data_IF_428947220709
#
_entry.id   IF_428947220709
#
_cell.length_a   1.000
_cell.length_b   1.000
_cell.length_c   1.000
_cell.angle_alpha   90.00
_cell.angle_beta   90.00
_cell.angle_gamma   90.00
#
_symmetry.space_group_name_H-M   'P 1'
#
loop_
_entity.id
_entity.type
_entity.pdbx_description
1 polymer ?
#
# COMPACT_ATOMS: atom_id res chain seq x y z
N UNK A 1 14.51 4.49 5.50
CA UNK A 1 13.11 3.41 5.67
C UNK A 1 13.96 2.22 6.04
N UNK A 2 15.05 1.84 6.11
CA UNK A 2 15.84 0.75 6.29
C UNK A 2 15.58 0.85 7.93
N UNK A 3 15.70 1.72 8.35
CA UNK A 3 16.29 2.43 10.17
C UNK A 3 15.49 2.06 10.93
N UNK A 4 14.41 2.04 10.79
CA UNK A 4 12.82 1.51 11.73
C UNK A 4 12.36 0.10 11.68
N UNK A 5 12.56 -0.45 10.44
CA UNK A 5 12.66 -2.06 10.38
C UNK A 5 14.07 -2.66 11.13
N UNK A 6 15.16 -1.75 10.53
CA UNK A 6 16.42 -2.62 11.67
C UNK A 6 16.14 -2.48 12.97
N UNK A 7 16.21 -1.31 13.44
CA UNK A 7 16.10 -1.26 14.47
C UNK A 7 14.71 -2.19 15.94
N UNK A 8 13.90 -2.83 14.58
CA UNK A 8 12.74 -3.88 15.10
C UNK A 8 13.67 -4.96 15.42
N UNK A 9 14.42 -5.55 14.61
CA UNK A 9 15.18 -6.94 14.48
C UNK A 9 16.36 -6.66 15.72
N UNK A 10 17.22 -5.16 15.58
CA UNK A 10 18.15 -4.89 16.76
C UNK A 10 17.20 -5.08 18.36
N UNK A 11 16.06 -4.89 18.34
CA UNK A 11 15.47 -5.19 19.61
C UNK A 11 14.89 -6.47 19.94
N UNK A 12 15.16 -7.74 19.07
CA UNK A 12 14.54 -8.77 18.95
C UNK A 12 13.16 -9.33 18.63
N UNK A 13 12.66 -8.32 17.89
CA UNK A 13 11.28 -8.64 17.08
C UNK A 13 11.67 -8.67 15.70
N UNK A 14 10.24 -9.49 15.44
CA UNK A 14 10.01 -10.65 14.68
C UNK A 14 10.33 -10.02 12.90
N UNK A 15 11.01 -10.92 11.49
CA UNK A 15 10.97 -10.31 10.99
C UNK A 15 9.89 -10.21 10.10
N UNK A 16 8.53 -10.40 10.48
CA UNK A 16 7.36 -10.26 9.68
C UNK A 16 6.80 -8.65 10.37
N UNK A 17 7.04 -8.59 11.55
CA UNK A 17 7.01 -6.94 11.78
C UNK A 17 8.29 -5.58 11.57
N UNK A 18 9.34 -6.19 11.41
CA UNK A 18 9.95 -5.47 10.40
C UNK A 18 10.04 -5.24 9.21
N UNK A 19 9.47 -6.14 8.41
CA UNK A 19 9.11 -6.07 7.10
C UNK A 19 7.41 -4.74 7.41
N UNK A 20 6.50 -4.96 8.23
CA UNK A 20 5.01 -4.95 7.60
C UNK A 20 6.05 -3.00 8.60
N UNK A 21 6.49 -2.58 9.15
CA UNK A 21 6.90 -1.43 9.66
C UNK A 21 7.72 -0.70 8.43
N UNK A 22 8.51 -1.81 7.74
CA UNK A 22 9.24 -1.13 6.84
C UNK A 22 8.28 -0.54 5.72
N UNK A 23 7.47 -1.02 5.17
CA UNK A 23 6.12 -0.94 4.07
C UNK A 23 5.26 -0.25 4.41
N UNK A 24 5.27 -0.01 6.01
CA UNK A 24 4.26 1.24 6.08
C UNK A 24 4.92 2.18 6.22
N UNK A 25 6.10 2.62 6.48
CA UNK A 25 6.75 3.69 6.07
C UNK A 25 6.76 4.14 4.92
N UNK A 26 6.85 3.36 4.11
CA UNK A 26 7.16 3.54 2.31
C UNK A 26 5.78 3.71 1.66
N UNK A 27 4.55 3.31 2.63
CA UNK A 27 3.23 3.91 1.72
C UNK A 27 3.07 5.09 2.81
N UNK A 28 3.75 5.83 4.05
CA UNK A 28 3.51 7.34 4.19
C UNK A 28 4.32 7.67 3.56
N UNK A 29 5.14 7.60 2.64
CA UNK A 29 5.94 8.36 2.01
C UNK A 29 5.53 8.66 0.68
N UNK A 30 5.45 10.13 0.38
CA UNK A 30 4.29 10.71 -1.32
C UNK A 30 5.72 10.53 -1.98
N UNK A 31 6.53 9.92 -2.10
CA UNK A 31 7.95 10.01 -2.92
C UNK A 31 7.70 7.99 -4.11
N UNK A 32 7.23 7.40 -3.20
CA UNK A 32 6.63 5.70 -3.76
C UNK A 32 5.28 5.77 -3.69
N UNK A 33 5.11 5.01 -4.73
CA UNK A 33 4.17 4.52 -5.44
C UNK A 33 2.94 3.47 -4.53
N UNK A 34 3.00 3.83 -3.54
CA UNK A 34 1.75 2.90 -2.34
C UNK A 34 1.62 3.87 -1.43
N UNK A 35 0.44 3.62 -0.55
CA UNK A 35 -0.46 4.06 0.17
C UNK A 35 -0.46 5.93 -0.08
N UNK A 36 0.26 6.93 0.47
CA UNK A 36 0.32 8.09 -0.18
C UNK A 36 1.34 8.59 -1.19
N UNK A 37 0.83 9.09 -2.37
CA UNK A 37 1.52 8.84 -3.24
C UNK A 37 1.23 7.86 -4.54
N UNK A 38 0.72 7.03 -4.34
CA UNK A 38 -0.05 6.13 -5.23
C UNK A 38 -0.54 6.80 -6.44
N UNK A 39 -0.46 6.01 -7.51
CA UNK A 39 -1.05 6.21 -9.18
C UNK A 39 -2.20 6.55 -9.19
N UNK A 40 -2.76 6.90 -10.04
CA UNK A 40 -4.38 7.24 -10.59
C UNK A 40 -4.67 5.68 -11.22
N UNK A 41 -5.79 5.32 -11.31
CA UNK A 41 -6.50 4.76 -11.91
C UNK A 41 -6.87 5.23 -13.27
N UNK A 42 -7.24 4.66 -14.19
CA UNK A 42 -7.80 5.64 -16.03
C UNK A 42 -8.41 6.43 -15.43
N UNK A 43 -9.50 6.31 -14.56
CA UNK A 43 -10.39 6.72 -14.20
C UNK A 43 -10.65 7.80 -12.95
N UNK A 44 -8.64 8.49 -12.51
CA UNK A 44 -8.87 9.30 -11.80
C UNK A 44 -8.61 8.53 -10.22
N UNK A 45 -8.96 7.30 -10.17
CA UNK A 45 -9.13 6.78 -8.91
C UNK A 45 -7.97 6.04 -7.95
N UNK A 46 -7.77 5.81 -6.53
CA UNK A 46 -7.26 5.23 -6.39
C UNK A 46 -7.41 3.55 -5.83
N UNK A 47 -6.82 2.65 -6.16
CA UNK A 47 -7.10 1.28 -6.27
C UNK A 47 -5.74 1.21 -5.25
N UNK A 48 -5.80 0.45 -4.26
CA UNK A 48 -4.17 -0.13 -3.25
C UNK A 48 -4.45 -1.87 -3.35
N UNK A 49 -3.38 -2.12 -3.09
CA UNK A 49 -2.95 -3.21 -2.95
C UNK A 49 -1.54 -4.12 -2.16
N UNK A 50 -1.70 -4.71 -1.58
CA UNK A 50 -0.92 -5.30 -0.35
C UNK A 50 -0.84 -6.60 -0.31
N UNK A 51 0.11 -7.05 0.61
CA UNK A 51 0.27 -8.54 0.72
C UNK A 51 1.96 -8.66 2.19
N UNK A 52 1.43 -9.38 2.63
CA UNK A 52 2.72 -10.08 3.79
C UNK A 52 2.32 -11.80 4.05
N UNK A 53 3.45 -12.19 3.99
CA UNK A 53 3.75 -13.57 4.54
C UNK A 53 4.39 -13.63 5.39
N UNK A 54 4.44 -14.80 6.27
CA UNK A 54 5.29 -15.72 7.58
C UNK A 54 5.56 -16.68 6.40
N UNK A 55 7.18 -16.53 6.52
CA UNK A 55 8.01 -17.57 6.08
C UNK A 55 8.39 -18.89 7.17
N UNK A 56 8.03 -18.24 8.60
CA UNK A 56 7.96 -20.00 9.30
C UNK A 56 6.79 -20.13 9.55
N UNK A 57 5.57 -19.93 9.30
CA UNK A 57 4.35 -20.75 9.66
C UNK A 57 3.91 -21.46 7.86
N UNK A 58 4.40 -20.18 6.86
CA UNK A 58 3.42 -20.25 5.37
C UNK A 58 2.47 -19.73 5.68
N UNK A 59 1.89 -18.73 6.65
CA UNK A 59 0.65 -17.99 6.05
C UNK A 59 1.11 -16.75 5.69
N UNK A 60 -0.50 -16.36 5.14
CA UNK A 60 -0.04 -15.16 4.42
C UNK A 60 -1.49 -14.52 4.39
N UNK A 61 -1.24 -13.07 4.28
CA UNK A 61 -2.39 -11.98 4.50
C UNK A 61 -2.00 -11.00 3.09
N UNK A 62 -3.66 -10.50 2.30
CA UNK A 62 -3.04 -9.58 1.20
C UNK A 62 -4.71 -9.10 1.03
N UNK A 63 -4.81 -7.72 1.08
CA UNK A 63 -5.85 -7.09 0.25
C UNK A 63 -5.30 -6.40 -1.12
N UNK A 64 -6.89 -6.25 -1.70
CA UNK A 64 -6.99 -6.08 -3.13
C UNK A 64 -7.38 -4.99 -3.76
N UNK A 65 -7.48 -3.74 -4.44
CA UNK A 65 -8.80 -2.40 -4.84
C UNK A 65 -9.29 -2.09 -3.75
N UNK A 66 -8.43 -1.94 -2.77
CA UNK A 66 -9.04 -1.51 -1.51
C UNK A 66 -8.82 0.81 -1.43
N UNK A 67 -9.76 1.28 -1.27
CA UNK A 67 -9.34 3.03 -1.27
C UNK A 67 -9.84 3.34 -0.44
N UNK A 68 -10.70 2.87 1.22
CA UNK A 68 -10.65 3.59 2.33
C UNK A 68 -9.47 3.55 3.34
N UNK A 69 -8.79 2.57 3.20
CA UNK A 69 -7.17 2.29 4.46
C UNK A 69 -6.06 2.87 3.85
N UNK A 70 -5.49 3.58 5.19
CA UNK A 70 -4.65 4.31 4.98
C UNK A 70 -3.10 3.72 4.67
N UNK A 71 -3.26 2.63 4.98
CA UNK A 71 -1.60 1.46 4.83
C UNK A 71 -2.43 0.18 4.92
N UNK A 72 -2.14 0.11 3.33
CA UNK A 72 -2.64 -1.38 2.95
C UNK A 72 -2.32 -2.70 3.70
N UNK A 73 -0.54 -2.35 4.08
CA UNK A 73 -0.19 -3.18 4.90
C UNK A 73 -0.62 -3.83 6.17
N UNK A 74 -1.12 -2.92 6.65
CA UNK A 74 -1.24 -3.15 8.25
C UNK A 74 -2.84 -3.90 7.70
N UNK A 75 -3.82 -3.74 6.89
CA UNK A 75 -5.05 -4.37 6.60
C UNK A 75 -4.59 -6.23 6.23
N UNK A 76 -3.53 -5.91 5.26
CA UNK A 76 -2.72 -7.32 4.88
C UNK A 76 -2.18 -8.21 5.48
N UNK A 77 -2.08 -7.76 7.10
CA UNK A 77 -1.39 -8.07 8.22
C UNK A 77 -2.55 -8.52 8.98
N UNK A 78 -3.56 -7.48 8.99
CA UNK A 78 -4.64 -8.34 9.71
C UNK A 78 -5.57 -9.18 8.93
N UNK A 79 -5.46 -9.05 7.42
CA UNK A 79 -6.03 -10.33 6.98
C UNK A 79 -5.54 -11.68 7.77
N UNK A 80 -3.80 -11.77 7.56
CA UNK A 80 -3.06 -12.73 8.28
C UNK A 80 -3.65 -13.28 9.49
N UNK A 81 -3.89 -12.34 10.48
CA UNK A 81 -3.73 -12.41 12.08
C UNK A 81 -5.14 -12.71 13.14
N UNK A 82 -6.27 -12.08 11.47
CA UNK A 82 -7.41 -11.78 12.34
C UNK A 82 -8.78 -12.62 11.39
N UNK A 83 -8.29 -13.35 10.68
CA UNK A 83 -9.31 -14.26 9.55
C UNK A 83 -8.38 -15.52 9.12
N UNK A 84 -9.62 -16.42 8.44
CA UNK A 84 -8.91 -18.00 7.82
C UNK A 84 -8.72 -17.59 6.78
N UNK A 85 -8.57 -16.41 6.30
CA UNK A 85 -8.60 -16.12 4.95
C UNK A 85 -7.08 -15.37 4.51
N UNK A 86 -6.61 -15.83 3.16
CA UNK A 86 -5.26 -15.33 2.76
C UNK A 86 -5.72 -13.94 2.12
N UNK A 87 -6.56 -13.93 1.10
CA UNK A 87 -7.21 -12.45 0.61
C UNK A 87 -8.26 -11.88 0.90
N UNK A 88 -8.17 -10.45 0.84
CA UNK A 88 -9.79 -10.04 0.85
C UNK A 88 -9.69 -8.79 -0.16
N UNK A 89 -10.93 -8.39 -0.92
CA UNK A 89 -10.48 -7.28 -1.84
C UNK A 89 -11.66 -6.18 -1.94
N UNK A 90 -11.63 -4.98 -2.43
CA UNK A 90 -12.40 -3.91 -2.85
C UNK A 90 -12.90 -3.69 -0.88
N UNK A 91 -14.34 -3.21 -1.17
CA UNK A 91 -15.16 -3.08 -0.14
C UNK A 91 -15.40 -3.49 1.11
N UNK A 92 -15.72 -5.14 0.56
CA UNK A 92 -14.95 -6.27 1.88
C UNK A 92 -13.83 -6.24 2.49
N UNK A 93 -12.68 -5.84 2.24
CA UNK A 93 -11.41 -5.68 2.50
C UNK A 93 -11.51 -4.32 3.39
N UNK A 94 -11.97 -3.29 2.79
CA UNK A 94 -12.27 -1.70 3.83
C UNK A 94 -13.03 -1.99 4.89
N UNK A 95 -13.75 -2.71 5.01
CA UNK A 95 -14.82 -3.19 6.07
C UNK A 95 -14.54 -3.71 6.77
N UNK A 96 -14.03 -4.86 6.72
CA UNK A 96 -12.88 -5.99 7.64
C UNK A 96 -11.63 -4.70 8.36
N UNK A 97 -11.06 -4.35 7.72
CA UNK A 97 -10.23 -3.51 8.11
C UNK A 97 -10.74 -2.32 9.21
N UNK A 98 -12.02 -1.86 9.41
CA UNK A 98 -12.37 -0.74 9.82
C UNK A 98 -13.06 -1.76 11.23
N UNK A 99 -13.58 -2.93 10.80
CA UNK A 99 -13.82 -3.61 12.14
C UNK A 99 -12.58 -3.85 12.93
N UNK A 100 -11.87 -4.38 12.41
CA UNK A 100 -10.37 -4.23 13.50
C UNK A 100 -9.82 -3.22 13.68
N UNK A 101 -10.15 -1.99 13.44
CA UNK A 101 -9.74 -0.90 13.92
C UNK A 101 -8.82 -0.09 13.36
N UNK A 102 -8.46 -0.20 12.20
CA UNK A 102 -7.98 1.15 11.22
C UNK A 102 -9.36 2.00 10.98
N UNK A 103 -8.37 2.95 10.75
CA UNK A 103 -9.27 4.31 10.81
C UNK A 103 -9.87 4.35 9.39
N UNK A 104 -10.73 4.72 8.07
CA UNK A 104 -11.24 4.82 7.32
C UNK A 104 -10.75 6.30 6.80
N UNK A 105 -10.37 6.14 5.91
CA UNK A 105 -9.64 7.63 5.39
C UNK A 105 -10.43 7.90 3.55
N UNK A 106 -10.78 8.90 3.41
CA UNK A 106 -10.63 9.94 1.73
C UNK A 106 -9.64 8.90 0.79
N UNK A 107 -9.89 8.76 -0.34
CA UNK A 107 -9.00 8.30 -1.20
C UNK A 107 -8.45 9.50 -1.51
N UNK A 108 -8.89 10.84 -1.24
CA UNK A 108 -7.75 12.09 -2.11
C UNK A 108 -6.71 12.38 -0.73
N UNK A 109 -6.44 11.30 -0.32
CA UNK A 109 -5.18 11.26 0.98
C UNK A 109 -4.15 10.70 0.01
N UNK A 110 -4.49 9.87 -0.63
CA UNK A 110 -3.23 9.32 -1.40
C UNK A 110 -2.72 10.27 -2.63
N UNK A 111 -3.77 11.36 -3.10
CA UNK A 111 -3.26 11.90 -4.24
C UNK A 111 -1.96 13.03 -3.79
N UNK A 112 -1.19 13.09 -4.96
CA UNK A 112 -0.56 14.48 -4.70
C UNK A 112 0.02 14.96 -6.48
N UNK A 113 0.12 16.28 -6.43
CA UNK A 113 0.07 16.65 -7.94
C UNK A 113 0.76 16.02 -8.89
N UNK A 114 2.27 15.48 -8.27
CA UNK A 114 3.11 15.16 -9.60
C UNK A 114 2.19 13.14 -9.92
N UNK A 115 1.54 13.02 -9.14
CA UNK A 115 0.96 11.77 -9.80
C UNK A 115 -0.23 11.89 -10.88
N UNK A 116 -1.06 13.28 -10.23
CA UNK A 116 -1.99 13.44 -11.05
C UNK A 116 -1.63 14.30 -12.71
N UNK A 117 -0.63 14.60 -12.91
CA UNK A 117 0.20 15.50 -13.60
C UNK A 117 0.76 13.94 -14.73
N UNK A 118 1.17 12.99 -14.13
CA UNK A 118 1.54 11.33 -14.37
C UNK A 118 0.36 11.52 -15.54
N UNK A 119 -1.18 11.32 -14.84
CA UNK A 119 -2.60 10.30 -15.11
C UNK A 119 -2.59 11.35 -16.30
N UNK A 120 -2.50 12.86 -16.40
CA UNK A 120 -2.78 13.66 -17.76
C UNK A 120 -2.27 13.43 -18.92
N UNK A 121 -0.47 13.45 -18.83
CA UNK A 121 0.39 12.95 -19.45
C UNK A 121 0.25 11.80 -20.09
N UNK A 122 -0.07 10.73 -19.67
CA UNK A 122 -0.82 9.11 -19.99
C UNK A 122 -2.16 9.54 -20.88
N UNK A 123 -3.09 10.16 -20.06
CA UNK A 123 -3.98 10.38 -21.14
C UNK A 123 -3.81 10.95 -22.93
N UNK A 124 -3.02 11.97 -22.33
CA UNK A 124 -2.26 12.46 -23.81
C UNK A 124 -1.65 11.50 -24.94
N UNK A 125 -0.84 10.67 -24.39
CA UNK A 125 -0.34 9.82 -24.74
C UNK A 125 -0.70 8.29 -25.28
N UNK A 126 -1.53 8.11 -25.35
CA UNK A 126 -2.48 6.94 -25.28
C UNK A 126 -1.16 5.39 -25.05
N UNK A 127 -0.63 5.90 -23.90
CA UNK A 127 0.68 5.34 -23.52
C UNK A 127 0.45 4.97 -22.48
N UNK A 128 0.47 3.82 -21.63
CA UNK A 128 0.83 3.54 -20.22
C UNK A 128 2.21 3.46 -19.92
N UNK A 129 2.41 4.59 -19.26
CA UNK A 129 3.80 5.09 -18.16
C UNK A 129 4.00 4.47 -17.16
N UNK A 130 4.87 4.12 -17.17
CA UNK A 130 5.31 3.27 -15.70
C UNK A 130 6.21 3.97 -14.65
N UNK A 131 5.77 4.06 -13.35
CA UNK A 131 5.85 4.87 -12.04
C UNK A 131 7.72 4.95 -12.19
N UNK A 132 8.45 3.73 -13.13
CA UNK A 132 9.84 3.68 -12.65
C UNK A 132 10.40 4.44 -13.97
N UNK A 133 9.58 4.73 -14.90
CA UNK A 133 10.14 5.53 -16.29
C UNK A 133 10.70 6.94 -15.83
N UNK A 134 11.96 7.18 -16.10
CA UNK A 134 12.23 7.96 -15.68
C UNK A 134 12.44 9.38 -16.22
N UNK A 135 11.91 10.62 -15.79
CA UNK A 135 11.90 11.72 -16.32
C UNK A 135 13.57 12.15 -17.34
N UNK A 136 13.24 12.18 -18.50
CA UNK A 136 13.83 12.02 -19.73
C UNK A 136 15.42 13.50 -19.39
N UNK A 137 16.37 12.43 -20.15
CA UNK A 137 17.73 13.58 -19.26
C UNK A 137 17.39 14.89 -19.57
N UNK A 138 17.22 15.95 -18.78
CA UNK A 138 18.20 17.45 -19.89
C UNK A 138 19.01 17.46 -20.95
#
# INVERSE_FOLDING_TARGET
MLKPGSRILERGGSALDAVTEAVRLLEECPLFNAGIGSVFTSEGKHELDACVMDGNSLDAGAVAGVSHIRNPILAARLVLENSPHVLMIGEGADRFAVQHGLEPVEATLFSTEERYQQLLRARESQQTLLDHDGTEPI
#
